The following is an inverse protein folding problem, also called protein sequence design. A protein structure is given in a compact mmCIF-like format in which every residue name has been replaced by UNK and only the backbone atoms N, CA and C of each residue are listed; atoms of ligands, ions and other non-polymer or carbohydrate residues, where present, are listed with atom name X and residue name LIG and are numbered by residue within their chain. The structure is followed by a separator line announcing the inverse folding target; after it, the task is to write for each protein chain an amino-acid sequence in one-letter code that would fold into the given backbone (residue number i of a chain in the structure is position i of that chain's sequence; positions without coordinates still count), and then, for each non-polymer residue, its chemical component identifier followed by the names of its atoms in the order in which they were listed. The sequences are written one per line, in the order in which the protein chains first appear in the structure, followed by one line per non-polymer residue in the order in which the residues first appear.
data_IF_677792190683
#
_entry.id   IF_677792190683
#
_cell.length_a   1.000
_cell.length_b   1.000
_cell.length_c   1.000
_cell.angle_alpha   90.00
_cell.angle_beta   90.00
_cell.angle_gamma   90.00
#
_symmetry.space_group_name_H-M   'P 1'
#
loop_
_entity.id
_entity.type
_entity.pdbx_description
1 polymer ?
#
# COMPACT_ATOMS: atom_id res chain seq x y z
N UNK A 1 27.05 -38.46 74.66
CA UNK A 1 25.96 -39.37 73.56
C UNK A 1 26.18 -39.36 72.18
N UNK A 2 26.44 -40.24 71.43
CA UNK A 2 27.33 -40.37 70.11
C UNK A 2 25.83 -40.24 69.06
N UNK A 3 25.73 -39.18 68.52
CA UNK A 3 24.33 -39.25 67.73
C UNK A 3 24.69 -39.96 66.58
N UNK A 4 24.08 -41.29 66.16
CA UNK A 4 24.16 -42.51 65.08
C UNK A 4 23.68 -41.42 64.02
N UNK A 5 24.61 -41.15 63.32
CA UNK A 5 24.01 -40.37 61.66
C UNK A 5 23.42 -42.05 60.89
N UNK A 6 22.23 -41.85 60.88
CA UNK A 6 21.42 -42.70 59.52
C UNK A 6 22.50 -42.61 58.56
N UNK A 7 22.25 -44.33 58.35
CA UNK A 7 22.63 -44.62 56.75
C UNK A 7 22.17 -44.28 55.87
N UNK A 8 22.16 -42.96 55.02
CA UNK A 8 21.33 -42.28 54.07
C UNK A 8 21.90 -43.06 52.56
N UNK A 9 20.31 -43.69 52.18
CA UNK A 9 20.74 -44.46 50.35
C UNK A 9 20.71 -43.04 49.73
N UNK A 10 22.65 -42.94 49.24
CA UNK A 10 22.56 -42.03 48.18
C UNK A 10 22.41 -42.46 46.76
N UNK A 11 22.14 -43.83 46.53
CA UNK A 11 21.48 -44.07 45.59
C UNK A 11 20.42 -43.85 44.92
N UNK A 12 19.35 -43.88 45.74
CA UNK A 12 18.14 -43.59 46.21
C UNK A 12 17.44 -41.99 45.96
N UNK A 13 18.39 -41.40 46.85
CA UNK A 13 18.19 -39.96 46.63
C UNK A 13 18.81 -39.68 45.01
N UNK A 14 19.35 -39.43 44.51
CA UNK A 14 20.38 -39.53 43.42
C UNK A 14 19.61 -39.81 42.19
N UNK A 15 18.38 -40.86 42.31
CA UNK A 15 17.76 -41.05 41.56
C UNK A 15 16.04 -40.50 41.52
N UNK A 16 15.77 -39.94 43.18
CA UNK A 16 14.93 -39.02 43.16
C UNK A 16 15.14 -37.98 42.80
N UNK A 17 16.08 -37.13 42.87
CA UNK A 17 16.57 -35.90 41.77
C UNK A 17 16.11 -35.70 40.62
N UNK A 18 17.23 -37.06 39.90
CA UNK A 18 17.38 -37.19 39.12
C UNK A 18 15.75 -37.27 38.10
N UNK A 19 14.62 -38.34 38.85
CA UNK A 19 13.37 -38.12 38.13
C UNK A 19 13.13 -36.73 38.33
N UNK A 20 12.60 -35.85 39.44
CA UNK A 20 12.33 -34.74 39.63
C UNK A 20 12.84 -33.68 38.77
N UNK A 21 14.05 -33.96 38.33
CA UNK A 21 15.14 -32.97 37.43
C UNK A 21 14.63 -33.31 36.12
N UNK A 22 14.51 -34.65 35.04
CA UNK A 22 13.81 -34.97 34.11
C UNK A 22 12.47 -34.80 33.92
N UNK A 23 11.45 -34.78 34.95
CA UNK A 23 9.92 -34.33 35.32
C UNK A 23 9.64 -33.07 34.71
N UNK A 24 10.49 -32.36 35.76
CA UNK A 24 10.48 -30.55 35.46
C UNK A 24 11.17 -30.14 34.28
N UNK A 25 12.27 -30.44 33.47
CA UNK A 25 12.51 -30.04 32.00
C UNK A 25 11.59 -30.70 30.99
N UNK A 26 11.29 -32.12 30.87
CA UNK A 26 10.18 -32.46 30.01
C UNK A 26 9.01 -31.46 29.96
N UNK A 27 8.47 -31.44 31.24
CA UNK A 27 7.52 -30.36 31.30
C UNK A 27 7.27 -28.68 30.67
N UNK A 28 8.43 -27.92 31.35
CA UNK A 28 9.13 -27.05 30.90
C UNK A 28 9.37 -27.15 29.23
N UNK A 29 9.62 -27.88 28.44
CA UNK A 29 10.25 -28.53 27.13
C UNK A 29 8.40 -28.43 26.43
N UNK A 30 7.52 -29.16 26.42
CA UNK A 30 6.52 -29.44 26.76
C UNK A 30 5.71 -28.14 26.44
N UNK A 31 5.78 -27.36 27.23
CA UNK A 31 4.94 -26.11 27.12
C UNK A 31 5.45 -25.02 26.15
N UNK A 32 7.08 -25.04 26.16
CA UNK A 32 7.62 -24.44 24.79
C UNK A 32 7.56 -25.22 23.56
N UNK A 33 7.08 -25.92 23.28
CA UNK A 33 7.30 -26.52 22.18
C UNK A 33 5.43 -26.38 21.38
N UNK A 34 4.83 -26.29 22.99
CA UNK A 34 3.37 -26.22 22.26
C UNK A 34 3.16 -24.54 21.72
N UNK A 35 3.98 -23.67 22.59
CA UNK A 35 3.88 -22.34 22.60
C UNK A 35 4.72 -22.20 21.47
N UNK A 36 6.06 -22.45 20.79
CA UNK A 36 6.66 -22.28 19.57
C UNK A 36 5.58 -22.71 18.88
N UNK A 37 4.52 -24.09 18.37
CA UNK A 37 4.22 -24.48 17.38
C UNK A 37 2.96 -23.43 17.16
N UNK A 38 2.52 -22.93 17.85
CA UNK A 38 1.46 -21.97 18.11
C UNK A 38 1.54 -20.59 17.85
N UNK A 39 2.72 -20.22 17.72
CA UNK A 39 3.29 -18.60 17.22
C UNK A 39 3.56 -19.10 15.75
N UNK A 40 4.35 -20.16 15.26
CA UNK A 40 4.75 -20.37 14.11
C UNK A 40 3.10 -20.33 12.96
N UNK A 41 2.17 -20.92 13.70
CA UNK A 41 0.86 -21.02 13.03
C UNK A 41 0.28 -19.83 13.16
N UNK A 42 0.59 -18.83 13.60
CA UNK A 42 0.28 -17.24 13.51
C UNK A 42 0.79 -16.54 13.00
N UNK A 43 2.52 -16.92 12.42
CA UNK A 43 3.15 -15.93 12.12
C UNK A 43 2.89 -16.74 10.49
N UNK A 44 2.20 -17.54 9.85
CA UNK A 44 2.26 -18.27 8.78
C UNK A 44 0.80 -17.32 8.38
N UNK A 45 -0.21 -17.49 9.21
CA UNK A 45 -1.49 -16.95 8.64
C UNK A 45 -1.22 -15.02 8.79
N UNK A 46 -0.66 -14.81 9.60
CA UNK A 46 -0.65 -13.35 9.36
C UNK A 46 0.84 -13.09 8.44
N UNK A 47 1.59 -13.31 7.84
CA UNK A 47 1.78 -13.35 6.40
C UNK A 47 1.18 -13.57 5.18
N UNK A 48 0.33 -14.47 5.23
CA UNK A 48 -0.89 -14.52 4.29
C UNK A 48 -1.74 -13.91 4.12
N UNK A 49 -2.05 -13.28 5.43
CA UNK A 49 -3.21 -12.19 5.28
C UNK A 49 -2.38 -11.07 5.17
N UNK A 50 -1.27 -10.74 5.24
CA UNK A 50 -0.69 -9.55 4.62
C UNK A 50 -0.38 -9.72 2.85
N UNK A 51 -0.17 -10.70 2.66
CA UNK A 51 0.31 -11.34 1.28
C UNK A 51 -1.26 -10.54 0.37
N UNK A 52 -2.25 -11.53 1.16
CA UNK A 52 -3.66 -11.51 0.13
C UNK A 52 -3.88 -9.23 0.37
N UNK A 53 -3.63 -8.92 1.29
CA UNK A 53 -3.82 -7.46 1.58
C UNK A 53 -3.07 -6.70 0.62
N UNK A 54 -1.75 -6.80 0.58
CA UNK A 54 -1.22 -6.41 -0.79
C UNK A 54 -1.42 -6.76 -2.16
N UNK A 55 -1.75 -7.75 -2.31
CA UNK A 55 -1.99 -8.42 -3.56
C UNK A 55 -3.47 -8.09 -4.25
N UNK A 56 -4.49 -7.43 -2.82
CA UNK A 56 -5.80 -6.95 -3.28
C UNK A 56 -5.31 -4.97 -3.63
N UNK A 57 -4.38 -4.49 -2.48
CA UNK A 57 -4.22 -3.34 -3.11
C UNK A 57 -2.99 -2.62 -3.98
N UNK A 58 -2.34 -4.03 -4.20
CA UNK A 58 -1.47 -3.57 -5.90
C UNK A 58 -2.61 -3.47 -7.05
N UNK A 59 -3.34 -4.45 -7.26
CA UNK A 59 -4.64 -4.19 -7.54
C UNK A 59 -5.21 -3.48 -8.14
N UNK A 60 -5.75 -2.29 -7.21
CA UNK A 60 -6.47 -1.18 -6.74
C UNK A 60 -5.98 -0.05 -7.44
N UNK A 61 -3.95 -0.24 -6.53
CA UNK A 61 -3.41 1.30 -7.02
C UNK A 61 -3.10 1.03 -8.48
N UNK A 62 -3.16 0.34 -9.15
CA UNK A 62 -2.37 0.06 -10.36
C UNK A 62 -3.55 0.27 -11.50
N UNK A 63 -5.42 -0.13 -11.21
CA UNK A 63 -6.37 0.32 -11.77
C UNK A 63 -6.39 1.99 -11.92
N UNK A 64 -6.75 2.49 -10.20
CA UNK A 64 -6.63 3.96 -9.98
C UNK A 64 -5.69 4.37 -10.49
N UNK A 65 -4.58 4.39 -10.32
CA UNK A 65 -3.61 5.09 -10.75
C UNK A 65 -3.00 5.46 -12.50
N UNK A 66 -3.59 4.24 -12.66
CA UNK A 66 -3.46 4.39 -14.34
C UNK A 66 -4.61 5.64 -15.21
N UNK A 67 -6.12 5.24 -14.10
CA UNK A 67 -7.34 6.46 -14.35
C UNK A 67 -6.68 7.55 -14.06
N UNK A 68 -5.93 8.23 -12.85
CA UNK A 68 -5.63 9.72 -12.22
C UNK A 68 -4.73 10.11 -12.87
N UNK A 69 -3.60 9.07 -13.34
CA UNK A 69 -2.80 9.59 -14.40
C UNK A 69 -3.15 10.39 -15.68
N UNK A 70 -4.47 10.22 -16.23
CA UNK A 70 -5.35 11.00 -17.21
C UNK A 70 -5.46 12.16 -17.43
N UNK A 71 -5.57 12.98 -15.86
CA UNK A 71 -5.63 14.03 -15.50
C UNK A 71 -4.69 14.81 -15.53
N UNK A 72 -3.42 14.85 -14.95
CA UNK A 72 -2.41 15.38 -15.53
C UNK A 72 -1.89 15.72 -17.15
N UNK A 73 -2.19 14.73 -17.44
CA UNK A 73 -1.85 14.52 -18.55
C UNK A 73 -2.78 15.39 -20.15
N UNK A 74 -3.78 14.94 -19.62
CA UNK A 74 -5.09 15.56 -20.01
C UNK A 74 -4.83 17.57 -20.46
N UNK A 75 -4.53 17.53 -19.26
CA UNK A 75 -3.82 19.37 -18.98
C UNK A 75 -2.90 20.02 -19.38
N UNK A 76 -2.14 19.03 -19.49
CA UNK A 76 -0.96 19.30 -20.20
C UNK A 76 -1.11 19.72 -21.73
N UNK A 77 -1.94 18.45 -22.38
CA UNK A 77 -1.80 18.71 -23.93
C UNK A 77 -2.90 19.80 -23.68
N UNK A 78 -3.99 20.24 -23.40
CA UNK A 78 -4.93 21.36 -23.04
C UNK A 78 -4.17 22.48 -22.85
N UNK A 79 -3.55 22.67 -22.10
CA UNK A 79 -2.58 23.36 -22.35
C UNK A 79 -1.56 23.85 -23.73
N UNK A 80 -0.81 22.86 -23.52
CA UNK A 80 -0.04 22.95 -25.83
C UNK A 80 -1.04 23.59 -26.24
N UNK A 81 -2.82 23.82 -26.44
CA UNK A 81 -3.49 23.79 -27.68
C UNK A 81 -3.66 25.51 -27.30
N UNK A 82 -3.47 26.06 -26.13
CA UNK A 82 -3.99 27.66 -25.79
C UNK A 82 -2.49 28.33 -26.44
N UNK A 83 -3.45 29.36 -26.84
CA UNK A 83 -2.44 30.37 -27.32
C UNK A 83 -2.18 30.94 -26.18
N UNK A 84 -1.29 32.34 -26.49
CA UNK A 84 -0.78 33.19 -25.70
C UNK A 84 -1.67 34.03 -24.78
N UNK A 85 -3.31 34.11 -25.00
CA UNK A 85 -4.40 34.54 -24.62
C UNK A 85 -5.08 33.44 -23.68
N UNK A 86 -4.09 32.70 -23.39
CA UNK A 86 -5.35 31.27 -23.23
C UNK A 86 -6.19 30.98 -24.19
N UNK A 87 -6.48 31.18 -24.98
CA UNK A 87 -7.76 30.64 -25.90
C UNK A 87 -7.23 29.36 -26.63
N UNK A 88 -8.21 28.79 -26.99
CA UNK A 88 -8.35 27.34 -27.93
C UNK A 88 -8.95 27.60 -29.12
N UNK A 89 -7.75 28.20 -30.30
CA UNK A 89 -7.99 28.43 -31.43
C UNK A 89 -7.25 27.69 -32.58
N UNK A 90 -8.03 26.56 -32.91
CA UNK A 90 -8.07 25.35 -33.11
C UNK A 90 -8.49 25.05 -34.70
N UNK A 91 -8.00 24.19 -35.53
CA UNK A 91 -9.22 23.55 -36.83
C UNK A 91 -10.18 22.66 -36.04
N UNK A 92 -11.09 22.54 -36.54
CA UNK A 92 -12.09 21.65 -36.44
C UNK A 92 -11.30 20.01 -36.03
N UNK A 93 -10.90 19.56 -37.37
CA UNK A 93 -9.46 18.17 -37.34
C UNK A 93 -8.58 18.29 -35.89
N UNK A 94 -8.32 18.67 -35.72
CA UNK A 94 -7.31 19.05 -34.33
C UNK A 94 -7.86 19.26 -33.01
N UNK A 95 -9.07 20.02 -32.79
CA UNK A 95 -10.05 19.76 -31.67
C UNK A 95 -10.44 18.56 -31.38
N UNK A 96 -11.35 18.05 -32.98
CA UNK A 96 -12.13 17.00 -32.60
C UNK A 96 -11.09 15.39 -31.53
N UNK A 97 -9.60 15.49 -32.79
CA UNK A 97 -8.50 14.85 -32.41
C UNK A 97 -8.00 14.84 -30.44
N UNK A 98 -8.07 16.14 -30.24
CA UNK A 98 -8.18 16.21 -28.86
C UNK A 98 -9.37 15.85 -28.11
N UNK A 99 -10.26 15.84 -28.25
CA UNK A 99 -12.00 15.87 -27.56
C UNK A 99 -11.90 14.28 -27.44
N UNK A 100 -11.37 13.19 -28.71
CA UNK A 100 -11.54 11.60 -29.11
C UNK A 100 -10.36 11.54 -28.37
N UNK A 101 -9.24 11.98 -28.27
CA UNK A 101 -8.44 11.15 -27.24
C UNK A 101 -8.82 11.26 -25.41
N UNK A 102 -9.54 12.28 -25.15
CA UNK A 102 -10.21 12.56 -23.93
C UNK A 102 -11.86 12.52 -23.27
N UNK A 103 -12.47 11.76 -24.43
CA UNK A 103 -14.11 11.71 -24.20
C UNK A 103 -14.56 11.60 -22.47
N UNK A 104 -13.79 11.11 -22.05
CA UNK A 104 -14.82 11.06 -20.71
C UNK A 104 -14.55 12.24 -19.70
N UNK A 105 -13.20 13.31 -19.91
CA UNK A 105 -12.81 14.78 -19.49
C UNK A 105 -12.97 15.62 -19.92
N UNK A 106 -13.89 15.38 -21.92
CA UNK A 106 -13.86 16.97 -21.94
C UNK A 106 -15.42 16.79 -23.08
N UNK A 107 -15.95 17.89 -22.98
CA UNK A 107 -16.96 17.90 -24.40
C UNK A 107 -17.18 19.44 -24.71
N UNK A 108 -17.36 19.44 -26.29
CA UNK A 108 -17.84 20.71 -26.94
C UNK A 108 -19.37 21.21 -26.26
N UNK A 109 -18.79 22.96 -25.80
CA UNK A 109 -19.66 23.40 -25.59
C UNK A 109 -20.83 24.17 -26.84
N UNK A 110 -19.69 24.55 -27.35
CA UNK A 110 -19.90 26.18 -28.14
C UNK A 110 -18.45 26.31 -29.25
N UNK A 111 -18.95 26.75 -30.28
CA UNK A 111 -17.38 27.26 -31.13
C UNK A 111 -18.23 28.45 -32.12
N UNK A 112 -17.14 29.16 -32.03
CA UNK A 112 -17.02 30.53 -32.77
C UNK A 112 -15.95 30.47 -33.69
N UNK A 113 -16.42 30.51 -35.23
CA UNK A 113 -15.50 31.15 -35.98
C UNK A 113 -14.86 32.59 -36.27
N UNK A 114 -13.31 31.99 -36.09
CA UNK A 114 -12.85 33.07 -35.99
C UNK A 114 -12.20 33.64 -37.21
N UNK A 115 -12.48 32.78 -38.42
CA UNK A 115 -11.95 32.98 -39.88
C UNK A 115 -10.36 32.02 -40.19
N UNK A 116 -10.14 31.44 -41.57
CA UNK A 116 -9.42 31.32 -41.68
C UNK A 116 -8.91 29.76 -41.59
N UNK A 117 -10.50 29.03 -41.17
CA UNK A 117 -10.30 27.92 -40.98
C UNK A 117 -10.53 27.58 -39.49
N UNK A 118 -10.12 28.50 -38.80
CA UNK A 118 -10.24 28.23 -37.39
C UNK A 118 -11.49 28.67 -36.54
N UNK A 119 -11.43 27.58 -35.16
CA UNK A 119 -12.72 28.28 -34.58
C UNK A 119 -12.09 28.52 -33.12
N UNK A 120 -12.80 29.20 -32.05
CA UNK A 120 -13.02 28.87 -30.65
C UNK A 120 -13.69 28.35 -30.07
N UNK A 121 -12.91 27.58 -29.30
CA UNK A 121 -13.60 26.31 -28.66
C UNK A 121 -14.35 26.74 -27.42
N UNK A 122 -14.89 26.49 -27.14
CA UNK A 122 -15.23 26.48 -25.34
C UNK A 122 -15.95 25.36 -25.16
N UNK A 123 -15.74 24.28 -24.13
CA UNK A 123 -16.23 23.12 -23.38
C UNK A 123 -15.94 22.85 -22.02
N UNK A 124 -17.13 21.62 -21.98
CA UNK A 124 -17.27 21.76 -19.90
C UNK A 124 -15.91 20.56 -19.67
N UNK A 125 -15.62 20.31 -19.47
CA UNK A 125 -14.36 19.67 -18.08
C UNK A 125 -14.96 19.12 -16.94
N UNK A 126 -15.42 17.81 -17.23
CA UNK A 126 -15.68 16.56 -16.06
C UNK A 126 -14.53 15.78 -15.35
N UNK A 127 -13.73 15.81 -14.58
CA UNK A 127 -13.10 15.17 -13.61
C UNK A 127 -13.25 14.14 -12.66
N UNK A 128 -13.27 13.07 -12.65
CA UNK A 128 -13.56 11.44 -11.94
C UNK A 128 -12.21 11.30 -11.17
N UNK A 129 -12.09 11.62 -10.02
CA UNK A 129 -10.65 11.32 -9.76
C UNK A 129 -10.93 9.63 -8.87
N UNK A 130 -10.31 8.74 -9.32
CA UNK A 130 -10.35 7.28 -8.85
C UNK A 130 -10.06 7.17 -7.08
N UNK A 131 -10.40 6.69 -6.15
CA UNK A 131 -9.94 6.76 -4.75
C UNK A 131 -10.08 5.47 -4.74
N UNK A 132 -8.51 5.30 -3.91
CA UNK A 132 -7.87 4.30 -3.74
C UNK A 132 -7.98 3.87 -2.40
N UNK A 133 -8.72 2.71 -1.76
CA UNK A 133 -9.06 2.26 -0.21
C UNK A 133 -7.46 1.26 0.06
N UNK A 134 -6.38 1.63 0.18
CA UNK A 134 -5.28 0.60 0.45
C UNK A 134 -5.68 -0.21 2.17
N UNK A 135 -6.22 -0.97 1.76
CA UNK A 135 -6.02 -1.77 3.76
C UNK A 135 -4.53 -1.55 3.92
N UNK A 136 -4.89 -1.92 5.29
CA UNK A 136 -3.75 -2.18 6.36
C UNK A 136 -3.75 -2.72 7.91
N UNK A 137 -5.06 -3.70 7.34
CA UNK A 137 -5.90 -4.12 8.28
C UNK A 137 -5.34 -5.26 8.86
N UNK A 138 -4.72 -5.83 7.89
CA UNK A 138 -3.63 -7.01 8.37
C UNK A 138 -2.78 -6.78 8.82
N UNK A 139 -1.56 -5.61 8.32
CA UNK A 139 -0.36 -4.92 9.22
C UNK A 139 -0.99 -4.74 10.78
N UNK A 140 -1.54 -3.56 10.65
CA UNK A 140 -2.17 -3.25 11.73
C UNK A 140 -2.59 -4.71 13.12
N UNK A 141 -3.65 -5.58 12.80
CA UNK A 141 -3.83 -6.73 13.15
C UNK A 141 -2.66 -7.39 13.81
N UNK A 142 -1.20 -7.62 13.17
CA UNK A 142 0.16 -8.41 13.02
C UNK A 142 0.68 -7.84 14.30
N UNK A 143 0.87 -6.31 14.27
CA UNK A 143 0.98 -5.13 14.71
C UNK A 143 0.08 -5.78 16.55
N UNK A 144 -0.67 -5.18 16.32
CA UNK A 144 -1.53 -4.84 17.87
C UNK A 144 -1.35 -6.81 18.68
N UNK A 145 -1.35 -7.62 17.77
CA UNK A 145 -1.35 -8.92 18.29
C UNK A 145 -0.25 -9.46 18.65
N UNK A 146 1.42 -8.72 18.65
CA UNK A 146 2.84 -8.65 18.62
C UNK A 146 3.43 -9.51 18.14
N UNK A 147 2.22 -10.27 16.92
CA UNK A 147 3.16 -11.57 15.93
C UNK A 147 3.97 -10.87 15.07
N UNK A 148 3.81 -9.73 14.80
CA UNK A 148 5.11 -9.07 14.11
C UNK A 148 6.07 -9.04 14.33
N UNK A 149 6.26 -8.96 15.90
CA UNK A 149 8.03 -9.66 16.58
C UNK A 149 8.70 -10.54 15.65
N UNK A 150 7.81 -11.94 15.44
CA UNK A 150 8.26 -13.11 15.57
C UNK A 150 8.73 -12.85 13.84
N UNK A 151 8.61 -11.99 12.74
CA UNK A 151 8.70 -12.10 11.81
C UNK A 151 10.30 -11.72 11.09
N UNK A 152 11.04 -12.19 10.52
CA UNK A 152 12.32 -11.67 10.07
C UNK A 152 12.77 -10.23 10.29
N UNK A 153 13.74 -9.54 10.48
CA UNK A 153 14.43 -7.71 10.75
C UNK A 153 14.11 -7.44 9.18
N UNK A 154 14.64 -8.41 8.20
CA UNK A 154 14.32 -8.01 6.89
C UNK A 154 13.19 -7.59 6.38
N UNK A 155 12.04 -8.47 6.92
CA UNK A 155 10.68 -8.46 6.36
C UNK A 155 10.39 -7.52 6.57
N UNK A 156 10.49 -7.08 8.20
CA UNK A 156 9.91 -5.87 9.25
C UNK A 156 10.29 -4.22 8.45
N UNK A 157 11.54 -4.44 8.43
CA UNK A 157 11.63 -3.52 7.53
C UNK A 157 11.20 -3.14 6.04
N UNK A 158 11.23 -4.10 5.40
CA UNK A 158 10.58 -3.97 3.94
C UNK A 158 8.74 -3.85 4.13
N UNK A 159 7.82 -4.30 5.31
CA UNK A 159 6.92 -4.28 5.14
C UNK A 159 6.94 -2.62 5.83
N UNK A 160 7.54 -1.95 6.89
CA UNK A 160 7.24 -0.97 7.54
C UNK A 160 7.10 0.45 6.60
N UNK A 161 8.19 -0.33 5.50
CA UNK A 161 8.62 0.66 4.18
C UNK A 161 7.15 0.71 3.47
N UNK A 162 6.61 -0.19 3.15
CA UNK A 162 5.84 -0.48 2.35
C UNK A 162 4.19 0.36 2.70
N UNK A 163 4.26 0.42 4.23
CA UNK A 163 2.98 0.56 4.57
C UNK A 163 3.30 2.48 4.85
N UNK A 164 4.46 2.51 4.98
CA UNK A 164 4.73 4.01 5.07
C UNK A 164 4.58 4.87 3.71
N UNK A 165 4.88 4.17 2.42
CA UNK A 165 5.02 4.54 1.60
C UNK A 165 3.59 4.75 0.80
N UNK A 166 2.34 3.63 1.37
CA UNK A 166 1.08 3.20 1.40
C UNK A 166 0.41 4.97 1.61
N UNK A 167 1.17 4.97 3.09
CA UNK A 167 0.27 6.39 4.20
C UNK A 167 0.61 7.81 3.22
N UNK A 168 1.77 7.84 2.83
CA UNK A 168 2.06 9.22 1.47
C UNK A 168 0.92 9.54 0.63
N UNK A 169 0.85 8.00 -0.05
CA UNK A 169 0.07 8.31 -1.44
C UNK A 169 -1.54 8.04 -0.72
N UNK A 170 -1.93 7.31 0.39
CA UNK A 170 -3.36 8.18 1.15
C UNK A 170 -3.74 9.52 1.27
N UNK A 171 -1.94 10.06 1.80
CA UNK A 171 -2.48 11.61 2.19
C UNK A 171 -2.34 12.20 1.07
N UNK A 172 -1.22 12.19 -0.17
CA UNK A 172 -1.70 12.69 -1.41
C UNK A 172 -2.96 12.80 -2.04
N UNK A 173 -3.47 11.48 -1.92
CA UNK A 173 -4.82 11.61 -2.51
C UNK A 173 -6.11 12.18 -1.89
N UNK A 174 -6.05 12.47 -0.33
CA UNK A 174 -6.88 13.17 0.33
C UNK A 174 -6.53 14.95 0.05
N UNK A 175 -5.49 15.26 -0.55
CA UNK A 175 -5.09 16.36 -1.17
C UNK A 175 -5.30 16.80 -2.45
N UNK A 176 -5.18 15.68 -3.12
CA UNK A 176 -5.91 15.78 -4.29
C UNK A 176 -7.66 15.95 -4.56
N UNK A 177 -8.07 15.17 -3.60
CA UNK A 177 -9.49 15.31 -3.28
C UNK A 177 -10.21 16.73 -3.11
N UNK A 178 -9.13 17.55 -2.15
CA UNK A 178 -9.67 18.73 -1.20
C UNK A 178 -9.43 19.84 -2.62
N UNK A 179 -7.83 19.51 -3.56
CA UNK A 179 -7.80 20.37 -4.55
C UNK A 179 -8.94 20.24 -5.51
N UNK A 180 -9.87 19.20 -5.98
CA UNK A 180 -10.50 19.28 -6.94
C UNK A 180 -11.97 19.84 -6.02
N UNK A 181 -11.69 19.55 -4.78
CA UNK A 181 -13.33 19.93 -4.09
C UNK A 181 -13.39 21.60 -3.76
N UNK A 182 -12.15 22.34 -4.26
CA UNK A 182 -12.04 23.87 -3.96
C UNK A 182 -11.58 23.97 -5.16
N UNK A 183 -11.86 23.63 -6.70
CA UNK A 183 -11.73 23.84 -7.75
C UNK A 183 -10.39 24.52 -7.98
N UNK A 184 -9.06 23.71 -7.53
CA UNK A 184 -7.95 24.04 -7.65
C UNK A 184 -7.16 23.48 -8.37
N UNK A 185 -8.21 23.63 -10.08
CA UNK A 185 -6.90 22.63 -10.64
C UNK A 185 -5.65 22.17 -11.30
N UNK A 186 -4.62 23.33 -10.66
CA UNK A 186 -3.04 23.84 -11.00
C UNK A 186 -2.69 23.10 -9.40
N UNK A 187 -2.84 23.10 -8.55
CA UNK A 187 -3.12 22.18 -7.25
C UNK A 187 -3.58 20.38 -7.42
N UNK A 188 -4.52 20.20 -7.98
CA UNK A 188 -4.69 19.14 -8.63
C UNK A 188 -3.65 18.00 -9.36
N UNK A 189 -3.04 18.88 -9.99
CA UNK A 189 -2.11 18.48 -11.36
C UNK A 189 -0.24 18.23 -10.44
N UNK A 190 -0.85 19.12 -9.72
CA UNK A 190 0.84 18.96 -9.31
C UNK A 190 0.56 18.21 -8.08
N UNK A 191 0.11 18.05 -7.69
CA UNK A 191 -0.62 16.71 -6.42
C UNK A 191 -0.30 15.34 -7.17
N UNK A 192 -1.25 15.30 -8.12
CA UNK A 192 -1.09 13.79 -9.12
C UNK A 192 -0.03 13.65 -9.77
N UNK A 193 0.68 15.19 -9.85
CA UNK A 193 1.89 14.80 -10.37
C UNK A 193 3.27 13.71 -9.51
N UNK A 194 3.21 14.28 -8.37
CA UNK A 194 3.86 14.14 -7.19
C UNK A 194 3.21 12.50 -7.14
N UNK A 195 2.38 11.95 -7.07
CA UNK A 195 1.72 10.95 -6.52
C UNK A 195 1.87 9.71 -7.16
N UNK A 196 1.90 10.53 -8.53
CA UNK A 196 2.39 9.64 -9.75
C UNK A 196 4.00 8.55 -9.25
N UNK A 197 5.07 9.37 -8.65
CA UNK A 197 6.29 8.81 -8.34
C UNK A 197 5.82 7.92 -7.02
N UNK A 198 5.20 8.21 -6.13
CA UNK A 198 5.00 7.35 -5.00
C UNK A 198 4.32 5.92 -5.01
N UNK A 199 3.08 6.18 -5.88
CA UNK A 199 2.40 5.22 -6.48
C UNK A 199 3.44 4.19 -7.24
N UNK A 200 4.55 4.79 -7.99
CA UNK A 200 4.96 3.68 -8.80
C UNK A 200 6.34 2.92 -7.83
N UNK A 201 6.53 3.95 -6.75
CA UNK A 201 7.52 3.31 -5.84
C UNK A 201 6.55 1.99 -5.11
N UNK A 202 5.69 2.36 -4.41
CA UNK A 202 4.61 1.24 -4.05
C UNK A 202 4.26 0.51 -4.78
N UNK A 203 4.05 0.95 -5.82
CA UNK A 203 3.60 -0.63 -6.83
C UNK A 203 4.68 -1.64 -7.34
N UNK A 204 5.89 -1.02 -7.16
CA UNK A 204 7.00 -1.51 -7.18
C UNK A 204 7.66 -2.55 -5.62
N UNK A 205 7.43 -1.56 -5.02
CA UNK A 205 7.43 -2.36 -3.10
C UNK A 205 6.73 -3.61 -3.42
N UNK A 206 5.30 -3.67 -3.51
CA UNK A 206 4.47 -4.62 -3.46
C UNK A 206 4.57 -5.79 -3.90
N UNK A 207 5.53 -5.29 -5.35
CA UNK A 207 5.45 -6.61 -6.47
C UNK A 207 6.50 -7.66 -5.63
N UNK A 208 7.88 -6.49 -5.03
CA UNK A 208 8.95 -7.19 -4.24
C UNK A 208 8.63 -8.41 -3.28
N UNK A 209 7.91 -7.37 -2.66
CA UNK A 209 7.20 -8.52 -1.12
C UNK A 209 6.66 -9.61 -1.68
N UNK A 210 4.97 -9.60 -2.19
CA UNK A 210 4.36 -10.34 -2.62
C UNK A 210 5.40 -11.42 -3.09
N UNK A 211 6.18 -11.54 -3.92
CA UNK A 211 7.26 -12.65 -4.75
C UNK A 211 7.77 -12.68 -2.87
N UNK A 212 8.55 -11.97 -2.45
CA UNK A 212 9.73 -12.49 -1.42
C UNK A 212 9.09 -13.27 0.18
N UNK A 213 7.76 -12.66 0.27
CA UNK A 213 6.93 -12.80 1.99
C UNK A 213 7.15 -14.20 2.49
N UNK A 214 7.17 -15.35 1.47
CA UNK A 214 7.34 -16.84 1.91
C UNK A 214 8.62 -16.78 2.68
N UNK A 215 9.51 -16.04 2.29
CA UNK A 215 10.70 -15.75 3.09
C UNK A 215 10.89 -15.39 4.42
N UNK A 216 9.72 -14.48 4.42
CA UNK A 216 9.88 -14.37 5.98
C UNK A 216 9.36 -15.07 6.79
N UNK A 217 8.96 -16.46 6.63
CA UNK A 217 8.74 -17.36 7.48
C UNK A 217 9.76 -17.88 8.46
#
# INVERSE_FOLDING_TARGET
MPIKLKHINWKYIFGEILLLFVGINLAIWFNEWNTSRSIEKNKEIALAKIKVEMESNLKQLVENHAENQKIPKFFQELNSLKNDKDELLLTPQRWNAFVDAYPDLMKTEDSVSVGNGKYRYEGDTTIFLELTDLSDIAWEISKSTGIFHEFGYDCLYQLQAIYHTQNLVKNELNKATEALGNKSIDDLIRVLSFMDQLETQLEDQYKDMIKSIDNCK
#
